data_IF_737512273162
#
_entry.id   IF_737512273162
#
_cell.length_a   1.000
_cell.length_b   1.000
_cell.length_c   1.000
_cell.angle_alpha   90.00
_cell.angle_beta   90.00
_cell.angle_gamma   90.00
#
_symmetry.space_group_name_H-M   'P 1'
#
loop_
_entity.id
_entity.type
_entity.pdbx_description
1 polymer ?
#
# COMPACT_ATOMS: atom_id res chain seq x y z
N UNK A 1 25.00 2.86 19.41
CA UNK A 1 23.21 2.97 19.82
C UNK A 1 22.79 3.05 18.09
N UNK A 2 23.07 2.65 16.86
CA UNK A 2 22.89 3.44 15.16
C UNK A 2 20.54 4.00 15.81
N UNK A 3 20.60 4.89 15.77
CA UNK A 3 19.16 5.36 15.33
C UNK A 3 18.76 4.48 13.87
N UNK A 4 18.32 3.63 14.21
CA UNK A 4 17.30 3.14 12.81
C UNK A 4 16.33 3.40 11.93
N UNK A 5 17.42 4.16 11.19
CA UNK A 5 16.67 5.46 9.99
C UNK A 5 16.27 4.62 9.12
N UNK A 6 15.24 4.18 9.06
CA UNK A 6 13.84 4.46 8.13
C UNK A 6 14.30 4.30 6.39
N UNK A 7 14.87 2.39 6.34
CA UNK A 7 14.81 1.33 5.70
C UNK A 7 13.66 1.30 4.73
N UNK A 8 12.52 0.97 5.89
CA UNK A 8 11.07 0.98 5.38
C UNK A 8 10.44 1.95 4.68
N UNK A 9 10.67 3.28 4.69
CA UNK A 9 10.52 4.73 4.35
C UNK A 9 11.05 4.58 2.90
N UNK A 10 12.56 4.50 2.68
CA UNK A 10 12.93 4.58 1.17
C UNK A 10 11.89 3.23 0.12
N UNK A 11 11.73 2.42 1.02
CA UNK A 11 11.08 1.39 -0.08
C UNK A 11 9.61 1.89 -0.03
N UNK A 12 8.62 2.71 0.78
CA UNK A 12 7.20 3.11 0.96
C UNK A 12 7.48 4.49 0.08
N UNK A 13 8.55 5.04 -0.03
CA UNK A 13 7.62 6.69 -0.78
C UNK A 13 8.00 6.28 -2.13
N UNK A 14 8.54 5.61 -3.31
CA UNK A 14 7.72 5.35 -5.05
C UNK A 14 6.09 5.07 -4.32
N UNK A 15 6.13 3.88 -3.52
CA UNK A 15 4.45 3.32 -3.30
C UNK A 15 3.94 4.27 -2.69
N UNK A 16 4.16 5.60 -2.08
CA UNK A 16 3.48 6.30 -1.60
C UNK A 16 3.07 7.48 -2.46
N UNK A 17 3.90 7.78 -3.37
CA UNK A 17 3.95 8.60 -4.27
C UNK A 17 3.00 8.52 -5.60
N UNK A 18 3.41 7.47 -6.21
CA UNK A 18 2.10 6.28 -6.73
C UNK A 18 1.10 6.38 -6.60
N UNK A 19 0.61 6.16 -4.99
CA UNK A 19 -0.82 5.90 -4.85
C UNK A 19 -1.51 7.00 -4.99
N UNK A 20 -0.47 8.17 -4.15
CA UNK A 20 -1.27 9.71 -4.26
C UNK A 20 -1.23 10.55 -5.88
N UNK A 21 -0.82 9.56 -6.62
CA UNK A 21 -0.92 10.24 -8.18
C UNK A 21 -2.55 9.40 -8.76
N UNK A 22 -3.11 8.54 -7.84
CA UNK A 22 -4.42 8.10 -8.10
C UNK A 22 -5.57 9.06 -7.45
N UNK A 23 -6.43 9.32 -7.40
CA UNK A 23 -7.35 10.37 -6.85
C UNK A 23 -8.15 9.40 -5.59
N UNK A 24 -8.23 8.13 -6.09
CA UNK A 24 -9.06 7.70 -5.33
C UNK A 24 -8.16 7.04 -3.86
N UNK A 25 -7.29 6.23 -4.25
CA UNK A 25 -5.72 5.87 -3.49
C UNK A 25 -5.36 7.17 -2.64
N UNK A 26 -5.70 8.44 -3.37
CA UNK A 26 -5.46 9.39 -2.25
C UNK A 26 -6.34 9.75 -1.21
N UNK A 27 -7.40 9.26 -1.31
CA UNK A 27 -8.19 9.54 -0.11
C UNK A 27 -7.83 8.97 0.95
N UNK A 28 -7.39 7.63 0.93
CA UNK A 28 -7.53 6.73 1.95
C UNK A 28 -6.07 7.61 3.02
N UNK A 29 -6.08 6.96 4.01
CA UNK A 29 -4.66 7.52 5.00
C UNK A 29 -3.63 6.60 4.67
N UNK A 30 -2.61 7.03 4.12
CA UNK A 30 -1.79 5.93 4.72
C UNK A 30 -1.22 5.83 5.57
N UNK A 31 -0.18 5.13 5.53
CA UNK A 31 0.75 3.89 6.68
C UNK A 31 1.81 3.48 6.24
N UNK A 32 3.33 3.99 6.49
CA UNK A 32 4.78 2.46 6.42
C UNK A 32 4.68 2.17 7.03
N UNK A 33 4.81 0.54 7.02
CA UNK A 33 5.20 -0.58 8.49
C UNK A 33 4.97 -1.77 7.85
N UNK A 34 6.21 -2.38 8.58
CA UNK A 34 6.98 -3.79 8.20
C UNK A 34 6.75 -4.26 7.11
N UNK A 35 7.20 -2.95 6.28
CA UNK A 35 8.07 -3.27 5.20
C UNK A 35 6.94 -3.44 4.00
N UNK A 36 5.55 -2.42 4.34
CA UNK A 36 4.41 -2.52 3.22
C UNK A 36 4.07 -1.02 3.86
N UNK A 37 3.34 -0.46 2.44
CA UNK A 37 2.41 0.53 2.48
C UNK A 37 0.96 0.07 2.28
N UNK A 38 0.27 0.62 3.76
CA UNK A 38 -0.97 0.47 4.17
C UNK A 38 -1.82 1.57 3.99
N UNK A 39 -3.52 1.38 3.07
CA UNK A 39 -3.91 2.50 3.31
C UNK A 39 -5.08 2.28 3.64
N UNK A 40 -5.71 2.62 4.36
CA UNK A 40 -6.75 2.80 5.37
C UNK A 40 -7.94 3.66 5.25
N UNK A 41 -9.20 3.05 5.21
CA UNK A 41 -10.63 3.82 4.86
C UNK A 41 -10.92 5.29 6.16
N UNK A 42 -10.32 4.54 7.41
CA UNK A 42 -10.68 5.57 8.84
C UNK A 42 -9.53 4.55 9.26
N UNK A 43 -8.68 5.84 9.43
CA UNK A 43 -7.57 5.58 10.51
C UNK A 43 -7.99 5.76 11.89
N UNK A 44 -9.04 6.00 12.42
CA UNK A 44 -9.71 5.37 13.54
C UNK A 44 -10.86 4.59 13.65
N UNK A 45 -11.50 3.57 12.88
CA UNK A 45 -11.74 2.22 12.77
C UNK A 45 -11.09 1.45 11.71
N UNK A 46 -10.27 0.53 12.31
CA UNK A 46 -9.37 -0.49 11.58
C UNK A 46 -10.44 -1.69 11.27
N UNK A 47 -11.36 -1.56 11.65
CA UNK A 47 -12.46 -2.65 11.34
C UNK A 47 -13.13 -2.73 10.16
N UNK A 48 -13.01 -1.55 9.56
CA UNK A 48 -13.26 -0.89 8.19
C UNK A 48 -11.82 -1.37 6.99
N UNK A 49 -10.98 -2.38 7.71
CA UNK A 49 -10.28 -2.69 6.61
C UNK A 49 -9.57 -1.92 6.25
N UNK A 50 -8.05 -2.15 5.39
CA UNK A 50 -6.99 -1.57 4.53
C UNK A 50 -7.08 -2.50 3.22
N UNK A 51 -6.23 -1.53 2.47
CA UNK A 51 -5.19 -2.13 1.83
C UNK A 51 -3.92 -2.01 1.47
N UNK A 52 -3.37 -3.14 1.48
CA UNK A 52 -2.07 -3.33 1.64
C UNK A 52 -0.97 -3.45 0.38
N UNK A 53 -0.23 -2.75 -0.21
CA UNK A 53 0.92 -2.66 -1.08
C UNK A 53 2.19 -3.04 -0.33
N UNK A 54 2.42 -4.31 -0.76
CA UNK A 54 3.50 -5.54 -0.28
C UNK A 54 4.77 -5.38 -1.44
N UNK A 55 6.11 -4.81 -1.06
CA UNK A 55 6.91 -4.95 -2.19
C UNK A 55 7.53 -6.22 -2.13
N UNK A 56 7.73 -7.45 -3.24
CA UNK A 56 7.96 -8.14 -3.03
C UNK A 56 9.89 -8.16 -4.17
N UNK A 57 10.46 -9.44 -3.68
CA UNK A 57 11.71 -9.81 -4.35
C UNK A 57 11.36 -9.66 -6.05
N UNK A 58 12.14 -9.14 -6.64
CA UNK A 58 12.58 -8.84 -8.59
C UNK A 58 10.87 -7.96 -8.99
N UNK A 59 11.46 -6.60 -7.85
CA UNK A 59 10.44 -5.13 -8.25
C UNK A 59 8.73 -5.62 -8.62
N UNK A 60 8.47 -6.60 -8.07
CA UNK A 60 6.53 -7.00 -8.00
C UNK A 60 5.81 -6.54 -6.67
N UNK A 61 4.56 -6.39 -6.81
CA UNK A 61 4.38 -6.31 -5.95
C UNK A 61 3.11 -6.80 -5.11
N UNK A 62 3.00 -7.15 -3.93
CA UNK A 62 1.55 -7.92 -3.54
C UNK A 62 0.41 -6.56 -3.01
N UNK A 63 -0.90 -6.61 -3.71
CA UNK A 63 -2.11 -6.26 -2.99
C UNK A 63 -2.55 -7.00 -2.66
N UNK A 64 -2.96 -6.70 -1.55
CA UNK A 64 -3.90 -7.33 -0.45
C UNK A 64 -5.26 -6.24 0.09
N UNK A 65 -6.38 -6.74 0.46
CA UNK A 65 -7.37 -5.63 0.74
C UNK A 65 -8.08 -6.96 1.79
N UNK A 66 -8.57 -5.93 3.52
CA UNK A 66 -8.75 -7.22 4.78
C UNK A 66 -9.99 -7.23 4.75
N UNK A 67 -10.73 -6.61 3.92
CA UNK A 67 -12.24 -6.59 3.87
C UNK A 67 -13.18 -7.59 2.96
N UNK A 68 -12.37 -7.99 1.81
CA UNK A 68 -12.82 -9.16 1.47
C UNK A 68 -11.97 -10.02 1.23
N UNK A 69 -10.96 -9.98 2.12
CA UNK A 69 -9.73 -11.09 1.63
C UNK A 69 -9.08 -11.17 0.12
N UNK A 70 -9.33 -10.48 -0.39
CA UNK A 70 -8.71 -10.29 -2.06
C UNK A 70 -7.45 -10.01 -1.98
N UNK A 71 -6.48 -10.45 -2.38
CA UNK A 71 -5.05 -10.51 -2.90
C UNK A 71 -4.82 -11.01 -4.61
N UNK A 72 -3.96 -9.76 -5.07
CA UNK A 72 -3.24 -10.10 -6.16
C UNK A 72 -1.48 -9.64 -6.73
N UNK A 73 -1.07 -10.38 -7.44
CA UNK A 73 0.16 -10.20 -7.36
C UNK A 73 0.18 -9.01 -8.73
N UNK A 74 1.40 -8.10 -8.73
CA UNK A 74 1.22 -7.01 -10.15
C UNK A 74 2.69 -6.88 -9.92
N UNK A 75 3.41 -6.77 -11.50
CA UNK A 75 4.37 -6.93 -12.11
C UNK A 75 5.47 -5.81 -11.92
N UNK A 76 4.41 -4.70 -11.88
CA UNK A 76 5.04 -3.16 -11.82
C UNK A 76 4.16 -2.39 -10.71
N UNK A 77 4.86 -1.30 -10.70
CA UNK A 77 3.84 -0.18 -9.41
C UNK A 77 2.76 0.41 -10.08
N UNK A 78 2.80 0.72 -11.43
CA UNK A 78 1.65 1.08 -12.02
C UNK A 78 0.48 -0.07 -11.75
N UNK A 79 0.73 -1.39 -12.18
CA UNK A 79 0.05 -2.48 -11.87
C UNK A 79 -0.60 -2.04 -10.61
N UNK A 80 0.05 -2.28 -9.51
CA UNK A 80 0.01 -2.40 -7.96
C UNK A 80 -1.12 -1.31 -7.73
N UNK A 81 -0.79 -0.34 -8.17
CA UNK A 81 -1.92 0.87 -8.11
C UNK A 81 -3.07 0.76 -8.86
N UNK A 82 -3.20 0.40 -10.15
CA UNK A 82 -4.28 -0.27 -11.08
C UNK A 82 -4.73 -0.87 -10.33
N UNK A 83 -4.70 -2.11 -9.76
CA UNK A 83 -5.34 -3.76 -9.18
C UNK A 83 -6.06 -2.61 -7.56
N UNK A 84 -4.97 -2.16 -6.81
CA UNK A 84 -5.35 -1.32 -6.12
C UNK A 84 -6.62 -0.48 -5.99
N UNK A 85 -6.75 0.40 -7.17
CA UNK A 85 -7.82 1.27 -7.12
C UNK A 85 -8.90 -0.15 -7.61
N UNK A 86 -9.16 -0.76 -8.48
CA UNK A 86 -9.98 -1.93 -8.84
C UNK A 86 -10.43 -2.60 -7.78
N UNK A 87 -9.85 -2.46 -6.73
CA UNK A 87 -10.58 -3.31 -4.86
C UNK A 87 -11.48 -1.95 -4.14
N UNK A 88 -11.30 -0.69 -4.09
CA UNK A 88 -11.73 0.05 -4.13
C UNK A 88 -13.38 0.06 -4.51
N UNK A 89 -14.40 0.19 -3.37
CA UNK A 89 -16.18 0.15 -3.60
C UNK A 89 -16.43 1.26 -4.85
#
# INVERSE_FOLDING_TARGET
MPLVGHSELAHARPLLNAAHSDERLRELFPYAGHGALRLYRDVRDTSLGELRLVPLPGRRFRVEVTWNGSAAEADSLQEAVRTARSYLP
#
